data_IF_555440713591
#
_entry.id   IF_555440713591
#
_cell.length_a   1.000
_cell.length_b   1.000
_cell.length_c   1.000
_cell.angle_alpha   90.00
_cell.angle_beta   90.00
_cell.angle_gamma   90.00
#
_symmetry.space_group_name_H-M   'P 1'
#
loop_
_entity.id
_entity.type
_entity.pdbx_description
1 polymer ?
#
# COMPACT_ATOMS: atom_id res chain seq x y z
N UNK A 1 2.72 -6.87 -10.37
CA UNK A 1 1.10 -6.68 -10.02
C UNK A 1 1.08 -5.63 -11.15
N UNK A 2 -0.49 -5.61 -11.43
CA UNK A 2 -1.65 -5.03 -12.90
C UNK A 2 -2.19 -3.66 -11.68
N UNK A 3 -1.81 -2.37 -12.38
CA UNK A 3 -3.35 -1.89 -11.88
C UNK A 3 -4.49 -2.26 -12.58
N UNK A 4 -5.82 -1.21 -12.38
CA UNK A 4 -5.91 -0.60 -10.88
C UNK A 4 -5.65 -1.84 -9.69
N UNK A 5 -4.98 -2.02 -8.56
CA UNK A 5 -4.46 -2.98 -8.17
C UNK A 5 -5.67 -3.55 -7.17
N UNK A 6 -6.15 -2.53 -6.25
CA UNK A 6 -7.54 -2.97 -5.59
C UNK A 6 -8.22 -3.15 -6.21
N UNK A 7 -8.82 -2.77 -7.08
CA UNK A 7 -10.28 -3.60 -8.31
C UNK A 7 -9.69 -4.51 -9.04
N UNK A 8 -8.46 -5.14 -9.17
CA UNK A 8 -8.33 -6.30 -9.85
C UNK A 8 -8.44 -7.22 -8.94
N UNK A 9 -7.62 -7.17 -7.69
CA UNK A 9 -7.55 -7.93 -6.58
C UNK A 9 -9.17 -8.22 -6.41
N UNK A 10 -9.61 -7.00 -6.64
CA UNK A 10 -11.67 -7.44 -5.83
C UNK A 10 -12.21 -8.68 -6.91
N UNK A 11 -11.82 -8.12 -8.13
CA UNK A 11 -12.45 -8.83 -9.08
C UNK A 11 -11.93 -10.15 -9.16
N UNK A 12 -10.85 -10.70 -9.39
CA UNK A 12 -9.82 -11.87 -8.63
C UNK A 12 -10.61 -12.79 -7.75
N UNK A 13 -10.72 -12.06 -6.48
CA UNK A 13 -11.27 -12.41 -5.14
C UNK A 13 -12.93 -13.04 -5.68
N UNK A 14 -14.00 -12.28 -6.58
CA UNK A 14 -15.47 -12.47 -6.94
C UNK A 14 -14.80 -13.97 -7.64
N UNK A 15 -13.87 -14.37 -8.68
CA UNK A 15 -13.82 -15.52 -9.43
C UNK A 15 -13.15 -16.52 -8.84
N UNK A 16 -12.03 -16.48 -8.14
CA UNK A 16 -11.67 -17.72 -7.28
C UNK A 16 -12.16 -17.99 -6.32
N UNK A 17 -13.57 -18.90 -6.54
CA UNK A 17 -14.40 -19.86 -5.34
C UNK A 17 -13.58 -20.50 -4.74
N UNK A 18 -14.02 -21.07 -3.59
CA UNK A 18 -12.32 -21.79 -2.78
C UNK A 18 -11.39 -20.94 -2.21
N UNK A 19 -10.83 -19.74 -2.59
CA UNK A 19 -10.09 -19.47 -2.11
C UNK A 19 -10.42 -18.28 -0.77
N UNK A 20 -10.02 -18.39 -0.01
CA UNK A 20 -10.09 -17.27 1.53
C UNK A 20 -9.93 -16.57 1.05
N UNK A 21 -11.05 -15.14 1.89
CA UNK A 21 -10.74 -14.05 1.72
C UNK A 21 -9.50 -13.35 1.93
N UNK A 22 -8.95 -13.56 3.39
CA UNK A 22 -7.22 -13.57 3.41
C UNK A 22 -6.02 -13.79 2.59
N UNK A 23 -6.51 -14.25 1.41
CA UNK A 23 -5.40 -14.72 0.67
C UNK A 23 -5.21 -13.82 -0.23
N UNK A 24 -6.28 -12.59 -0.37
CA UNK A 24 -6.04 -11.75 -1.67
C UNK A 24 -5.61 -10.29 -0.93
N UNK A 25 -5.03 -10.13 -1.65
CA UNK A 25 -4.27 -8.33 -1.12
C UNK A 25 -3.65 -7.82 -2.32
N UNK A 26 -4.00 -6.25 -1.93
CA UNK A 26 -3.52 -5.42 -3.20
C UNK A 26 -2.41 -4.82 -2.43
N UNK A 27 -1.38 -4.40 -3.61
CA UNK A 27 -0.13 -4.20 -3.45
C UNK A 27 0.28 -2.50 -3.57
N UNK A 28 -0.03 -2.01 -2.24
CA UNK A 28 0.24 -0.23 -1.49
C UNK A 28 1.92 -0.66 -1.39
N UNK A 29 2.28 -1.37 -0.89
CA UNK A 29 3.89 -1.51 -0.51
C UNK A 29 4.58 -0.58 -0.74
N UNK A 30 4.50 -0.24 -2.36
CA UNK A 30 5.63 0.58 -3.16
C UNK A 30 5.39 2.25 -2.50
N UNK A 31 3.79 2.52 -1.93
CA UNK A 31 3.76 4.05 -2.05
C UNK A 31 4.23 3.84 -0.45
N UNK A 32 4.04 2.80 0.65
CA UNK A 32 4.33 3.25 1.88
C UNK A 32 6.24 2.95 1.56
N UNK A 33 6.99 2.91 1.07
CA UNK A 33 8.27 2.33 1.53
C UNK A 33 8.47 4.16 0.61
N UNK A 34 7.90 4.29 -0.64
CA UNK A 34 8.23 5.75 -0.90
C UNK A 34 8.10 7.14 0.16
N UNK A 35 6.93 7.10 0.80
CA UNK A 35 6.42 7.56 1.98
C UNK A 35 7.32 7.68 3.19
N UNK A 36 8.01 6.49 3.46
CA UNK A 36 8.71 6.10 4.40
C UNK A 36 10.08 6.90 3.88
N UNK A 37 10.81 6.93 2.61
CA UNK A 37 11.91 7.28 2.12
C UNK A 37 11.73 9.16 2.27
N UNK A 38 10.08 9.84 1.83
CA UNK A 38 10.36 10.94 1.63
C UNK A 38 10.19 11.36 2.67
N UNK A 39 9.79 11.12 4.13
CA UNK A 39 9.71 11.48 5.74
C UNK A 39 11.34 11.11 6.28
N UNK A 40 11.65 10.12 5.97
CA UNK A 40 13.19 9.91 6.36
C UNK A 40 14.19 11.53 5.91
N UNK A 41 13.90 11.44 4.42
CA UNK A 41 14.72 12.90 3.76
C UNK A 41 14.25 13.99 3.93
N UNK A 42 13.27 13.84 5.16
CA UNK A 42 12.62 15.24 5.36
C UNK A 42 12.87 15.36 6.60
N UNK A 43 13.06 14.12 7.50
CA UNK A 43 13.80 14.20 9.04
C UNK A 43 15.43 14.45 9.26
N UNK A 44 15.90 13.72 8.06
CA UNK A 44 17.12 13.88 7.95
C UNK A 44 17.85 12.27 8.71
N UNK A 45 16.93 11.35 9.12
CA UNK A 45 17.00 10.53 10.09
C UNK A 45 17.04 9.00 8.88
N UNK A 46 17.55 7.95 9.25
CA UNK A 46 17.83 6.96 8.36
C UNK A 46 16.23 6.48 8.06
N UNK A 47 16.14 5.93 6.73
CA UNK A 47 14.72 4.96 6.63
C UNK A 47 14.45 4.31 7.10
N UNK A 48 15.33 3.45 8.27
CA UNK A 48 15.24 2.64 8.80
C UNK A 48 14.23 2.98 9.83
N UNK A 49 15.05 4.60 10.38
CA UNK A 49 14.25 4.66 11.75
C UNK A 49 12.40 5.39 11.35
N UNK A 50 12.41 5.48 10.64
CA UNK A 50 10.80 5.54 10.14
C UNK A 50 10.18 4.69 10.30
N UNK A 51 9.16 4.40 10.82
CA UNK A 51 8.21 3.27 11.96
C UNK A 51 6.68 4.08 11.50
N UNK A 52 5.94 3.35 12.20
CA UNK A 52 3.69 3.46 11.51
C UNK A 52 3.97 3.76 10.29
N UNK A 53 4.58 4.36 9.43
CA UNK A 53 3.52 4.54 8.06
C UNK A 53 2.70 3.97 7.43
N UNK A 54 1.46 4.50 7.37
CA UNK A 54 0.30 3.86 6.65
C UNK A 54 -0.44 4.29 5.47
N UNK A 55 -0.51 3.27 4.85
CA UNK A 55 -1.10 3.95 3.78
C UNK A 55 -2.60 3.47 3.14
N UNK A 56 -3.96 4.90 3.37
CA UNK A 56 -5.13 4.15 3.45
C UNK A 56 -5.42 4.81 2.10
N UNK A 57 -6.47 3.98 1.79
CA UNK A 57 -7.45 3.74 0.03
C UNK A 57 -6.90 3.13 -0.88
N UNK A 58 -6.80 3.85 -1.79
CA UNK A 58 -6.60 3.04 -3.21
C UNK A 58 -4.95 3.25 -3.85
N UNK A 59 -4.76 2.55 -4.46
CA UNK A 59 -3.32 2.68 -5.46
C UNK A 59 -3.74 4.21 -6.26
N UNK A 60 -3.70 4.60 -6.24
CA UNK A 60 -4.19 6.07 -6.78
C UNK A 60 -3.33 7.22 -6.50
N UNK A 61 -3.88 8.17 -7.56
CA UNK A 61 -3.54 9.52 -6.98
C UNK A 61 -4.67 10.15 -5.97
N UNK A 62 -5.43 9.27 -5.35
CA UNK A 62 -6.47 9.52 -4.03
C UNK A 62 -5.64 8.76 -2.67
N UNK A 63 -4.63 7.99 -2.96
CA UNK A 63 -4.19 7.40 -1.82
C UNK A 63 -4.07 8.75 -0.65
N UNK A 64 -3.96 8.24 0.66
CA UNK A 64 -3.93 9.20 2.20
C UNK A 64 -2.43 8.65 2.91
N UNK A 65 -1.00 8.75 2.47
CA UNK A 65 0.18 8.43 3.55
C UNK A 65 -0.03 9.04 4.80
N UNK A 66 -0.08 8.44 5.81
CA UNK A 66 -0.39 8.47 7.17
C UNK A 66 0.51 8.66 8.12
N UNK A 67 1.15 9.80 8.47
CA UNK A 67 2.52 9.76 9.28
C UNK A 67 2.67 10.19 10.74
N UNK A 68 0.73 10.26 10.85
CA UNK A 68 0.79 11.20 12.51
C UNK A 68 0.89 9.87 13.58
#
# INVERSE_FOLDING_TARGET
VGNPCNTNCLVAYRNGKGVPAAQWSAMTRLDHNRARTALAKKAGAATADVTQVTIWGNHSNTQYPDFT
#
